data_IF_251434899084
#
_entry.id   IF_251434899084
#
_cell.length_a   1.000
_cell.length_b   1.000
_cell.length_c   1.000
_cell.angle_alpha   90.00
_cell.angle_beta   90.00
_cell.angle_gamma   90.00
#
_symmetry.space_group_name_H-M   'P 1'
#
loop_
_entity.id
_entity.type
_entity.pdbx_description
1 polymer ?
#
# COMPACT_ATOMS: atom_id res chain seq x y z
N UNK A 1 -2.29 -9.89 -4.18
CA UNK A 1 -3.73 -9.44 -3.78
C UNK A 1 -3.35 -8.12 -5.34
N UNK A 2 -4.96 -7.50 -5.78
CA UNK A 2 -4.50 -6.89 -6.49
C UNK A 2 -5.00 -5.32 -6.32
N UNK A 3 -4.75 -4.19 -6.59
CA UNK A 3 -5.55 -2.97 -6.00
C UNK A 3 -4.79 -1.59 -6.86
N UNK A 4 -5.24 -0.36 -6.21
CA UNK A 4 -4.11 1.20 -6.89
C UNK A 4 -3.69 1.62 -5.62
N UNK A 5 -2.70 2.18 -5.98
CA UNK A 5 -1.08 2.58 -4.79
C UNK A 5 -2.18 3.80 -4.81
N UNK A 6 -2.59 4.35 -3.28
CA UNK A 6 -3.17 5.35 -3.01
C UNK A 6 -2.42 6.80 -2.71
N UNK A 7 -1.12 6.32 -1.92
CA UNK A 7 -0.22 7.38 -1.42
C UNK A 7 0.98 6.13 -0.80
N UNK A 8 2.33 6.57 -1.02
CA UNK A 8 3.55 5.97 -0.67
C UNK A 8 4.26 6.88 0.20
N UNK A 9 4.51 6.87 1.61
CA UNK A 9 5.68 8.13 1.94
C UNK A 9 6.88 7.20 1.72
N UNK A 10 8.22 8.17 1.00
CA UNK A 10 9.71 7.06 1.05
C UNK A 10 10.37 7.21 2.41
N UNK A 11 10.11 8.50 2.84
CA UNK A 11 11.20 8.82 4.19
C UNK A 11 10.44 7.55 5.15
N UNK A 12 8.87 7.82 5.60
CA UNK A 12 8.52 6.92 6.22
C UNK A 12 8.26 5.32 6.25
N UNK A 13 8.53 4.92 4.92
CA UNK A 13 8.72 3.82 4.54
C UNK A 13 7.39 2.94 4.61
N UNK A 14 5.95 3.64 4.18
CA UNK A 14 4.85 3.07 3.79
C UNK A 14 3.60 3.32 3.23
N UNK A 15 2.81 2.88 2.78
CA UNK A 15 1.65 3.61 1.92
C UNK A 15 0.74 2.77 2.41
N UNK A 16 -0.55 3.37 1.49
CA UNK A 16 -1.94 2.59 1.05
C UNK A 16 -2.39 2.33 0.00
N UNK A 17 -2.91 1.25 0.06
CA UNK A 17 -3.58 0.57 -0.96
C UNK A 17 -5.08 0.61 -0.93
N UNK A 18 -5.78 0.82 -1.82
CA UNK A 18 -7.11 0.14 -1.91
C UNK A 18 -7.42 -1.16 -2.65
N UNK A 19 -8.04 -2.18 -2.43
CA UNK A 19 -7.93 -3.68 -2.76
C UNK A 19 -9.24 -3.45 -3.72
N UNK A 20 -9.56 -3.96 -4.72
CA UNK A 20 -10.00 -4.70 -5.46
C UNK A 20 -11.35 -5.32 -4.91
N UNK A 21 -11.19 -5.32 -3.88
CA UNK A 21 -12.64 -5.67 -2.93
C UNK A 21 -12.98 -4.68 -2.17
N UNK A 22 -12.75 -3.18 -2.39
CA UNK A 22 -13.08 -2.17 -1.94
C UNK A 22 -12.64 -1.97 -0.44
N UNK A 23 -11.58 -2.96 0.12
CA UNK A 23 -10.91 -2.57 1.30
C UNK A 23 -9.99 -1.97 1.29
N UNK A 24 -9.69 -1.16 2.25
CA UNK A 24 -8.52 -0.34 2.33
C UNK A 24 -7.33 -1.15 3.41
N UNK A 25 -6.13 -1.08 2.70
CA UNK A 25 -4.77 -1.74 3.08
C UNK A 25 -3.34 -0.71 3.98
N UNK A 26 -2.54 -1.13 4.22
CA UNK A 26 -1.69 -0.35 4.76
C UNK A 26 -0.33 -1.89 4.45
N UNK A 27 1.03 -0.96 3.92
CA UNK A 27 2.35 -1.85 3.50
C UNK A 27 3.40 -0.94 4.16
N UNK A 28 4.69 -1.82 3.66
CA UNK A 28 5.71 -1.19 4.50
C UNK A 28 6.53 -1.37 3.43
N UNK A 29 7.87 -0.83 3.67
CA UNK A 29 8.77 -1.13 2.19
C UNK A 29 9.13 -2.18 2.15
N UNK A 30 9.57 -2.90 3.57
CA UNK A 30 9.30 -4.63 3.53
C UNK A 30 8.84 -5.02 3.05
N UNK A 31 7.73 -5.10 2.67
CA UNK A 31 6.94 -6.05 1.99
C UNK A 31 7.05 -6.02 0.60
N UNK A 32 7.53 -5.01 -0.13
CA UNK A 32 8.00 -4.76 -1.54
C UNK A 32 8.91 -6.07 -2.48
N UNK A 33 9.48 -6.76 -1.47
CA UNK A 33 10.25 -7.39 -1.92
C UNK A 33 10.26 -8.86 -3.06
#
# INVERSE_FOLDING_TARGET
MRGEVLHYDEDQGFGFITGADGNRYTFAREDLR
#
